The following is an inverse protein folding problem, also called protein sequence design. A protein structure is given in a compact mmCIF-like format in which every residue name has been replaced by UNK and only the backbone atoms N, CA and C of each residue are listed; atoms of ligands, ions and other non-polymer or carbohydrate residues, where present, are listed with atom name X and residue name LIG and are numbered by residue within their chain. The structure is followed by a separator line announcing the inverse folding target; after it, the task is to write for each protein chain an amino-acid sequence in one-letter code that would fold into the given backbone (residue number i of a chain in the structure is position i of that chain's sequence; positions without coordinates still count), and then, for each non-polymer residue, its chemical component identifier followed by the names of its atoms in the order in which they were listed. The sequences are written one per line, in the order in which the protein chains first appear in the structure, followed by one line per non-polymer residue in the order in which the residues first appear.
data_IF_892720566431
#
_entry.id   IF_892720566431
#
_cell.length_a   1.000
_cell.length_b   1.000
_cell.length_c   1.000
_cell.angle_alpha   90.00
_cell.angle_beta   90.00
_cell.angle_gamma   90.00
#
_symmetry.space_group_name_H-M   'P 1'
#
loop_
_entity.id
_entity.type
_entity.pdbx_description
1 polymer ?
#
# COMPACT_ATOMS: atom_id res chain seq x y z
N UNK A 1 46.83 25.00 -10.86
CA UNK A 1 45.61 24.19 -11.40
C UNK A 1 44.64 24.12 -11.00
N UNK A 2 43.48 24.99 -11.84
CA UNK A 2 41.95 25.00 -11.99
C UNK A 2 41.59 23.94 -12.24
N UNK A 3 40.33 23.11 -11.13
CA UNK A 3 40.02 21.90 -11.62
C UNK A 3 38.99 22.40 -12.44
N UNK A 4 38.57 22.82 -13.58
CA UNK A 4 37.38 23.08 -14.37
C UNK A 4 36.29 21.86 -13.69
N UNK A 5 35.29 21.99 -12.69
CA UNK A 5 34.72 21.11 -12.54
C UNK A 5 33.48 21.57 -13.30
N UNK A 6 33.11 20.45 -14.34
CA UNK A 6 32.39 20.60 -15.60
C UNK A 6 30.69 19.65 -14.62
N UNK A 7 30.37 20.69 -13.33
CA UNK A 7 29.28 19.91 -12.70
C UNK A 7 28.10 20.83 -13.79
N UNK A 8 26.73 20.18 -13.72
CA UNK A 8 25.97 20.65 -14.00
C UNK A 8 25.10 21.63 -13.57
N UNK A 9 24.31 22.37 -13.73
CA UNK A 9 24.10 23.93 -12.84
C UNK A 9 22.67 22.61 -12.01
N UNK A 10 22.03 21.54 -12.10
CA UNK A 10 21.60 21.09 -10.82
C UNK A 10 22.65 20.43 -9.94
N UNK A 11 23.97 19.99 -9.95
CA UNK A 11 24.44 19.51 -9.04
C UNK A 11 25.51 20.73 -8.42
N UNK A 12 25.15 21.90 -8.29
CA UNK A 12 25.20 22.60 -7.64
C UNK A 12 24.24 22.88 -6.38
N UNK A 13 23.52 22.31 -6.71
CA UNK A 13 22.53 22.68 -5.53
C UNK A 13 22.79 22.04 -4.50
N UNK A 14 22.05 22.66 -3.10
CA UNK A 14 22.21 22.36 -1.58
C UNK A 14 21.79 20.77 -2.02
N UNK A 15 21.76 20.27 -0.60
CA UNK A 15 21.70 18.72 -0.56
C UNK A 15 20.48 18.36 -0.32
N UNK A 16 19.65 19.63 0.80
CA UNK A 16 18.33 19.24 0.75
C UNK A 16 17.79 19.48 -0.33
N UNK A 17 17.50 20.38 -1.05
CA UNK A 17 17.11 20.71 -2.61
C UNK A 17 17.02 19.44 -3.27
N UNK A 18 18.59 19.02 -3.42
CA UNK A 18 18.44 17.80 -4.47
C UNK A 18 17.77 16.83 -3.77
N UNK A 19 17.44 16.15 -2.78
CA UNK A 19 16.97 15.34 -2.42
C UNK A 19 15.28 15.70 -2.29
N UNK A 20 14.71 16.85 -2.15
CA UNK A 20 13.62 17.55 -2.13
C UNK A 20 13.17 17.13 -4.10
N UNK A 21 13.65 17.22 -4.92
CA UNK A 21 13.65 17.59 -6.30
C UNK A 21 13.54 15.62 -6.78
N UNK A 22 15.07 15.04 -6.23
CA UNK A 22 14.75 13.38 -6.32
C UNK A 22 13.68 12.74 -5.56
N UNK A 23 13.39 13.48 -4.60
CA UNK A 23 11.79 12.79 -4.10
C UNK A 23 10.73 13.01 -4.91
N UNK A 24 10.42 13.41 -5.73
CA UNK A 24 10.06 14.08 -6.86
C UNK A 24 9.71 13.46 -7.99
N UNK A 25 11.08 13.16 -8.56
CA UNK A 25 11.00 11.84 -9.63
C UNK A 25 10.96 10.36 -9.17
N UNK A 26 11.09 9.98 -7.68
CA UNK A 26 11.04 9.21 -6.85
C UNK A 26 9.70 8.64 -6.79
N UNK A 27 8.73 9.71 -7.35
CA UNK A 27 6.98 9.02 -7.23
C UNK A 27 6.66 7.87 -7.90
N UNK A 28 7.46 8.86 -9.31
CA UNK A 28 6.97 8.53 -10.29
C UNK A 28 8.27 6.69 -11.22
N UNK A 29 9.43 7.14 -10.39
CA UNK A 29 10.58 6.31 -11.47
C UNK A 29 11.41 5.63 -9.97
N UNK A 30 11.63 4.67 -9.72
CA UNK A 30 11.83 4.22 -8.79
C UNK A 30 13.61 3.75 -9.62
N UNK A 31 13.17 3.37 -10.97
CA UNK A 31 14.86 3.51 -12.07
C UNK A 31 15.39 4.38 -12.03
N UNK A 32 14.67 5.65 -12.52
CA UNK A 32 15.12 6.85 -12.25
C UNK A 32 16.32 7.18 -11.50
N UNK A 33 15.82 6.68 -9.87
CA UNK A 33 16.36 7.48 -9.33
C UNK A 33 17.43 6.53 -9.17
N UNK A 34 17.58 5.27 -8.82
CA UNK A 34 18.93 4.37 -9.33
C UNK A 34 19.77 4.65 -10.29
N UNK A 35 19.33 4.81 -11.32
CA UNK A 35 20.11 5.49 -12.32
C UNK A 35 21.00 6.63 -11.99
N UNK A 36 20.30 8.37 -11.56
CA UNK A 36 21.08 9.09 -10.95
C UNK A 36 21.78 8.76 -9.80
N UNK A 37 21.54 7.51 -8.98
CA UNK A 37 22.41 7.12 -8.21
C UNK A 37 24.03 6.37 -8.81
N UNK A 38 23.54 5.82 -9.95
CA UNK A 38 24.90 5.27 -10.45
C UNK A 38 26.08 6.31 -11.07
N UNK A 39 25.44 7.54 -11.52
CA UNK A 39 25.77 7.98 -13.05
C UNK A 39 26.52 9.83 -12.12
N UNK A 40 26.12 9.66 -11.09
CA UNK A 40 25.65 11.27 -10.92
C UNK A 40 26.41 11.21 -8.82
N UNK A 41 27.71 11.16 -8.67
CA UNK A 41 27.99 11.08 -7.15
C UNK A 41 27.37 12.39 -6.28
N UNK A 42 27.25 13.54 -6.64
CA UNK A 42 26.51 14.99 -6.01
C UNK A 42 24.90 14.41 -5.94
N UNK A 43 24.44 13.90 -6.77
CA UNK A 43 22.76 13.65 -6.69
C UNK A 43 22.88 12.33 -6.18
N UNK A 44 24.01 11.33 -6.25
CA UNK A 44 23.85 10.31 -5.26
C UNK A 44 23.97 10.36 -4.25
N UNK A 45 24.34 11.02 -3.45
CA UNK A 45 23.77 12.01 -1.62
C UNK A 45 23.08 12.26 -1.67
N UNK A 46 22.25 13.37 -2.79
CA UNK A 46 20.91 14.30 -2.47
C UNK A 46 19.64 12.75 -2.33
N UNK A 47 20.31 11.60 -3.10
CA UNK A 47 19.02 10.51 -3.38
C UNK A 47 19.12 9.89 -2.03
N UNK A 48 20.05 9.94 -1.01
CA UNK A 48 19.80 8.77 -0.04
C UNK A 48 19.22 9.54 1.04
N UNK A 49 18.41 11.17 0.78
CA UNK A 49 17.67 11.75 1.09
C UNK A 49 15.91 10.76 2.03
N UNK A 50 15.54 10.63 3.09
CA UNK A 50 14.92 10.07 3.52
C UNK A 50 13.15 10.45 3.01
N UNK A 51 13.33 11.98 2.25
CA UNK A 51 11.92 11.55 1.69
C UNK A 51 12.13 11.42 0.34
N UNK A 52 13.33 11.03 -0.25
CA UNK A 52 13.06 9.97 -1.30
C UNK A 52 12.73 8.66 -1.29
N UNK A 53 13.42 7.96 -0.39
CA UNK A 53 12.71 6.95 0.00
C UNK A 53 11.36 6.89 0.48
N UNK A 54 10.62 7.68 1.43
CA UNK A 54 9.32 8.10 1.83
C UNK A 54 8.64 8.07 0.54
N UNK A 55 8.68 8.57 -0.43
CA UNK A 55 7.97 8.94 -1.99
C UNK A 55 8.26 8.08 -2.91
N UNK A 56 8.88 6.74 -2.23
CA UNK A 56 9.64 5.85 -3.58
C UNK A 56 8.52 5.35 -3.74
N UNK A 57 8.16 4.91 -5.39
CA UNK A 57 7.26 4.36 -6.16
C UNK A 57 7.67 2.75 -5.82
N UNK A 58 6.71 1.62 -5.22
CA UNK A 58 7.18 0.53 -5.26
C UNK A 58 5.92 0.09 -5.77
N UNK A 59 5.28 0.44 -6.67
CA UNK A 59 4.04 -0.25 -7.67
C UNK A 59 4.13 -1.64 -8.03
N UNK A 60 6.05 -1.64 -8.57
CA UNK A 60 5.96 -3.37 -9.15
C UNK A 60 6.27 -4.28 -8.16
N UNK A 61 6.34 -3.71 -6.93
CA UNK A 61 6.80 -4.94 -5.90
C UNK A 61 4.91 -4.96 -4.87
N UNK A 62 4.67 -3.63 -4.88
CA UNK A 62 2.79 -3.86 -4.31
C UNK A 62 1.91 -4.75 -5.39
N UNK A 63 2.39 -5.01 -6.32
CA UNK A 63 1.61 -5.91 -7.45
C UNK A 63 2.44 -7.70 -7.12
N UNK A 64 3.43 -7.63 -6.20
CA UNK A 64 3.60 -8.81 -5.86
C UNK A 64 4.59 -8.70 -5.12
N UNK A 65 4.15 -9.13 -4.03
CA UNK A 65 4.73 -8.26 -2.39
C UNK A 65 5.91 -9.30 -2.10
N UNK A 66 5.63 -10.60 -2.30
CA UNK A 66 6.74 -11.66 -2.39
C UNK A 66 8.03 -11.73 -3.23
N UNK A 67 8.08 -10.79 -4.59
CA UNK A 67 8.85 -10.70 -4.59
C UNK A 67 10.19 -9.85 -3.92
N UNK A 68 9.58 -9.04 -3.32
CA UNK A 68 10.55 -7.88 -2.09
C UNK A 68 10.90 -8.51 -1.23
N UNK A 69 10.84 -9.90 -0.79
CA UNK A 69 11.64 -10.84 0.41
C UNK A 69 13.16 -11.17 0.20
N UNK A 70 13.33 -11.34 -1.14
CA UNK A 70 14.69 -11.93 -1.61
C UNK A 70 15.48 -10.66 -1.79
N UNK A 71 14.89 -10.23 -3.18
CA UNK A 71 15.92 -9.28 -3.83
C UNK A 71 15.97 -8.11 -3.24
N UNK A 72 15.10 -7.23 -2.36
CA UNK A 72 14.94 -5.67 -2.32
C UNK A 72 14.99 -5.24 -1.08
N UNK A 73 15.82 -6.08 -0.20
CA UNK A 73 15.16 -6.35 1.16
C UNK A 73 16.24 -4.95 1.72
N UNK A 74 17.11 -4.60 1.24
CA UNK A 74 17.85 -3.35 1.74
C UNK A 74 17.29 -1.87 1.34
N UNK A 75 16.56 -1.70 0.04
CA UNK A 75 15.29 -1.05 -0.32
C UNK A 75 14.00 -1.18 0.69
N UNK A 76 13.84 -1.88 0.91
CA UNK A 76 12.46 -2.11 1.52
C UNK A 76 12.20 -2.08 3.09
N UNK A 77 13.84 -2.07 3.59
CA UNK A 77 14.28 -1.53 5.41
C UNK A 77 14.43 -0.07 4.92
N UNK A 78 14.96 0.55 4.22
CA UNK A 78 14.95 2.38 3.92
C UNK A 78 13.78 2.97 3.99
N UNK A 79 12.81 2.11 2.48
CA UNK A 79 11.48 2.87 2.47
C UNK A 79 10.14 2.23 3.82
N UNK A 80 10.87 1.41 5.10
CA UNK A 80 9.91 1.48 5.71
C UNK A 80 10.04 2.44 6.99
N UNK A 81 11.64 2.21 7.18
CA UNK A 81 12.31 3.42 7.97
C UNK A 81 12.18 4.78 7.98
N UNK A 82 11.84 5.19 6.51
CA UNK A 82 11.47 6.83 5.99
C UNK A 82 9.22 7.14 6.73
N UNK A 83 9.18 5.82 6.66
CA UNK A 83 7.40 5.84 6.35
C UNK A 83 7.01 5.75 4.96
N UNK A 84 7.51 5.20 3.87
CA UNK A 84 6.86 4.82 2.80
C UNK A 84 5.65 4.00 2.98
N UNK A 85 4.60 4.14 2.56
CA UNK A 85 2.91 3.89 2.66
C UNK A 85 2.67 2.44 1.99
N UNK A 86 3.52 2.56 1.21
CA UNK A 86 3.63 1.37 0.07
C UNK A 86 4.52 0.64 0.28
N UNK A 87 5.47 0.35 1.74
CA UNK A 87 6.57 -0.26 1.87
C UNK A 87 5.66 -1.10 2.93
N UNK A 88 5.14 -0.31 3.53
CA UNK A 88 4.31 -0.99 4.73
C UNK A 88 3.02 -1.86 4.56
N UNK A 89 2.11 -1.37 3.08
CA UNK A 89 1.31 -2.16 2.41
C UNK A 89 2.05 -3.59 2.26
N UNK A 90 3.39 -3.75 1.88
CA UNK A 90 3.83 -5.31 0.91
C UNK A 90 4.34 -5.43 1.91
N UNK A 91 5.02 -5.07 3.33
CA UNK A 91 5.48 -5.56 4.90
C UNK A 91 4.25 -6.27 5.37
N UNK A 92 3.11 -5.52 5.57
CA UNK A 92 2.03 -6.23 5.87
C UNK A 92 1.24 -7.38 5.09
N UNK A 93 1.54 -7.14 3.79
CA UNK A 93 1.03 -8.13 3.02
C UNK A 93 1.66 -9.73 3.09
N UNK A 94 2.97 -9.45 3.53
CA UNK A 94 4.22 -10.76 4.34
C UNK A 94 3.41 -11.18 5.37
N UNK A 95 3.82 -10.50 6.20
CA UNK A 95 3.54 -10.80 7.93
C UNK A 95 2.05 -11.27 8.00
N UNK A 96 1.17 -10.60 7.56
CA UNK A 96 -0.16 -11.45 7.82
C UNK A 96 -1.04 -12.25 6.83
N UNK A 97 -0.54 -12.54 5.34
CA UNK A 97 -0.94 -13.22 4.91
C UNK A 97 0.08 -14.47 4.40
N UNK A 98 1.28 -13.89 4.44
CA UNK A 98 1.80 -15.07 3.63
C UNK A 98 2.55 -15.84 5.04
N UNK A 99 3.26 -14.93 6.22
CA UNK A 99 3.15 -16.05 7.46
C UNK A 99 2.65 -16.24 8.46
N UNK A 100 1.51 -15.30 8.60
CA UNK A 100 0.55 -15.96 9.16
C UNK A 100 0.96 -15.14 10.84
N UNK A 101 1.70 -13.54 10.70
CA UNK A 101 2.17 -12.94 11.90
C UNK A 101 1.34 -12.24 12.03
N UNK A 102 0.26 -12.28 12.42
CA UNK A 102 -1.62 -11.67 12.43
C UNK A 102 -1.11 -10.36 13.27
N UNK A 103 -0.80 -10.04 14.75
CA UNK A 103 -0.59 -9.22 14.93
C UNK A 103 0.03 -8.22 14.52
N UNK A 104 1.58 -8.07 13.88
CA UNK A 104 2.33 -7.44 13.39
C UNK A 104 2.07 -6.73 12.25
N UNK A 105 1.21 -8.21 11.24
CA UNK A 105 0.91 -7.68 10.46
C UNK A 105 0.04 -6.68 10.12
N UNK A 106 -1.05 -6.70 11.20
CA UNK A 106 -1.95 -5.71 11.17
C UNK A 106 -1.70 -4.52 11.36
N UNK A 107 -0.64 -4.22 12.38
CA UNK A 107 0.32 -3.15 12.88
C UNK A 107 0.58 -2.50 11.92
N UNK A 108 1.35 -2.75 11.14
CA UNK A 108 2.30 -2.56 9.81
C UNK A 108 1.46 -2.43 8.53
N UNK A 109 -0.01 -2.93 8.20
CA UNK A 109 -0.87 -2.81 7.20
C UNK A 109 -1.93 -1.37 8.07
N UNK A 110 -1.84 -1.47 9.34
CA UNK A 110 -1.98 0.34 9.56
C UNK A 110 -1.43 1.74 9.45
N UNK A 111 -0.47 1.03 9.66
CA UNK A 111 0.80 2.07 9.18
C UNK A 111 0.11 2.57 7.98
N UNK A 112 0.15 1.74 7.14
CA UNK A 112 -0.31 2.03 5.39
C UNK A 112 -1.10 2.75 5.32
N UNK A 113 -2.63 2.46 5.78
CA UNK A 113 -3.83 2.78 5.94
C UNK A 113 -4.17 4.30 6.67
N UNK A 114 -3.13 4.94 7.57
CA UNK A 114 -3.15 5.98 8.08
C UNK A 114 -2.47 6.85 7.09
N UNK A 115 -2.04 6.95 6.42
CA UNK A 115 -2.17 7.56 4.80
C UNK A 115 -2.76 7.76 3.68
N UNK A 116 -2.33 7.67 2.70
CA UNK A 116 -3.44 8.04 1.61
C UNK A 116 -3.27 6.96 0.56
N UNK A 117 -2.80 5.88 0.93
CA UNK A 117 -2.15 4.86 -0.28
C UNK A 117 -3.54 4.14 -0.37
N UNK A 118 -4.46 4.28 -0.72
CA UNK A 118 -5.75 3.53 -1.37
C UNK A 118 -5.73 2.18 -1.08
N UNK A 119 -4.90 1.34 -1.81
CA UNK A 119 -4.70 -0.53 -1.62
C UNK A 119 -4.32 -0.41 -0.21
N UNK A 120 -3.93 0.38 0.31
CA UNK A 120 -3.30 -0.06 2.16
C UNK A 120 -4.62 0.14 2.92
N UNK A 121 -5.25 1.42 2.36
CA UNK A 121 -6.72 1.65 3.39
C UNK A 121 -7.54 0.97 3.34
N UNK A 122 -7.58 0.25 1.91
CA UNK A 122 -9.08 -1.12 1.63
C UNK A 122 -8.32 -2.26 2.36
N UNK A 123 -6.92 -2.52 2.22
CA UNK A 123 -6.57 -4.22 2.62
C UNK A 123 -7.29 -3.55 3.95
N UNK A 124 -6.83 -2.98 5.04
CA UNK A 124 -6.74 -2.76 6.54
C UNK A 124 -8.02 -2.70 6.73
N UNK A 125 -9.18 -1.64 6.14
CA UNK A 125 -9.91 -1.56 6.55
C UNK A 125 -11.04 -2.74 6.45
N UNK A 126 -11.00 -3.36 5.26
CA UNK A 126 -11.64 -4.70 4.86
C UNK A 126 -11.33 -6.30 5.84
N UNK A 127 -9.75 -5.87 6.10
CA UNK A 127 -9.24 -6.89 7.09
C UNK A 127 -10.02 -6.65 8.80
N UNK A 128 -9.94 -5.91 9.22
CA UNK A 128 -11.11 -5.35 9.87
C UNK A 128 -12.29 -5.65 10.22
N UNK A 129 -12.73 -5.25 9.47
CA UNK A 129 -14.56 -5.63 9.12
C UNK A 129 -14.67 -7.58 9.11
N UNK A 130 -13.25 -7.77 8.33
CA UNK A 130 -13.45 -9.46 8.96
C UNK A 130 -13.31 -9.82 9.97
N UNK A 131 -11.85 -9.41 10.81
CA UNK A 131 -12.17 -9.72 11.66
C UNK A 131 -13.33 -9.27 13.14
N UNK A 132 -13.88 -8.57 12.60
CA UNK A 132 -15.79 -8.14 13.42
C UNK A 132 -15.32 -7.08 14.26
N UNK A 133 -14.17 -5.97 14.12
CA UNK A 133 -13.75 -4.77 14.54
C UNK A 133 -14.69 -4.03 12.83
N UNK A 134 -15.87 -3.45 13.32
CA UNK A 134 -16.48 -3.03 12.45
C UNK A 134 -16.72 -1.61 12.22
N UNK A 135 -16.60 -1.25 13.12
CA UNK A 135 -16.23 0.47 13.58
C UNK A 135 -14.86 1.00 12.67
N UNK A 136 -13.94 0.35 13.03
CA UNK A 136 -12.77 0.50 12.48
C UNK A 136 -12.67 0.33 10.83
N UNK A 137 -13.01 -0.84 10.82
CA UNK A 137 -12.87 -0.92 9.47
C UNK A 137 -13.81 0.02 8.38
N UNK A 138 -15.33 0.22 9.08
CA UNK A 138 -15.70 1.15 8.28
C UNK A 138 -15.24 2.53 8.46
N UNK A 139 -14.58 3.14 9.45
CA UNK A 139 -13.41 4.34 9.71
C UNK A 139 -12.40 4.53 7.92
N UNK A 140 -11.77 3.33 7.88
CA UNK A 140 -10.86 3.20 6.78
C UNK A 140 -11.63 3.41 5.76
N UNK A 141 -12.40 2.41 5.30
CA UNK A 141 -13.32 2.51 4.17
C UNK A 141 -13.90 3.47 3.58
N UNK A 142 -14.67 4.30 4.85
CA UNK A 142 -15.11 5.17 4.13
C UNK A 142 -13.98 6.64 3.79
N UNK A 143 -12.69 6.71 4.16
CA UNK A 143 -11.85 7.66 3.68
C UNK A 143 -11.60 7.28 2.25
N UNK A 144 -11.57 6.10 1.86
CA UNK A 144 -12.29 6.24 0.26
C UNK A 144 -12.77 6.37 -0.46
N UNK A 145 -14.04 7.37 0.48
CA UNK A 145 -15.19 8.57 -0.53
C UNK A 145 -15.76 7.28 -1.37
N UNK A 146 -16.21 6.25 -1.06
CA UNK A 146 -17.23 5.15 -1.71
C UNK A 146 -18.31 5.78 -1.99
N UNK A 147 -18.93 6.94 -0.93
CA UNK A 147 -20.37 7.45 -1.24
C UNK A 147 -20.28 8.14 -2.22
N UNK A 148 -18.95 8.83 -3.09
CA UNK A 148 -18.98 9.26 -4.16
C UNK A 148 -18.60 8.75 -5.09
N UNK A 149 -17.78 7.62 -5.05
CA UNK A 149 -17.29 6.62 -6.20
C UNK A 149 -17.02 5.22 -5.78
N UNK A 150 -18.35 4.81 -6.01
CA UNK A 150 -17.89 2.92 -5.71
C UNK A 150 -17.13 2.51 -6.42
N UNK A 151 -16.81 2.50 -7.42
CA UNK A 151 -15.51 2.11 -8.37
C UNK A 151 -14.03 1.64 -7.69
N UNK A 152 -14.16 2.71 -6.70
CA UNK A 152 -12.62 3.31 -6.46
C UNK A 152 -12.39 1.85 -5.20
N UNK A 153 -13.22 1.78 -4.06
CA UNK A 153 -13.01 0.31 -3.63
C UNK A 153 -12.86 -0.70 -4.57
N UNK A 154 -13.15 -1.25 -4.83
CA UNK A 154 -13.31 -2.45 -5.84
C UNK A 154 -12.30 -2.07 -7.40
N UNK A 155 -11.89 -1.13 -7.50
CA UNK A 155 -10.27 -1.38 -8.08
C UNK A 155 -9.26 -1.54 -7.30
N UNK A 156 -9.43 -1.24 -6.00
CA UNK A 156 -8.63 -1.64 -4.60
C UNK A 156 -8.54 -2.86 -4.11
N UNK A 157 -9.53 -3.75 -4.64
CA UNK A 157 -10.21 -4.94 -4.56
C UNK A 157 -9.18 -5.71 -5.76
N UNK A 158 -9.72 -5.04 -6.61
CA UNK A 158 -8.92 -5.84 -8.05
C UNK A 158 -7.35 -5.54 -7.90
N UNK A 159 -6.82 -4.58 -7.38
CA UNK A 159 -5.70 -4.54 -7.18
C UNK A 159 -4.78 -5.65 -5.79
N UNK A 160 -5.59 -5.81 -4.64
CA UNK A 160 -5.34 -6.68 -3.66
C UNK A 160 -5.45 -7.82 -3.48
N UNK A 161 -6.32 -8.24 -4.80
CA UNK A 161 -6.53 -9.58 -5.31
C UNK A 161 -5.07 -9.89 -6.15
N UNK A 162 -4.78 -9.31 -7.27
CA UNK A 162 -3.66 -9.51 -7.87
C UNK A 162 -2.45 -9.51 -6.83
N UNK A 163 -2.19 -8.58 -5.82
CA UNK A 163 -1.08 -8.29 -4.96
C UNK A 163 -1.55 -9.88 -4.06
N UNK A 164 -2.34 -10.43 -3.52
CA UNK A 164 -2.11 -12.02 -2.82
C UNK A 164 -1.95 -12.71 -3.66
N UNK A 165 -2.13 -13.00 -5.07
CA UNK A 165 -2.14 -13.88 -6.13
C UNK A 165 -1.01 -15.34 -5.68
N UNK A 166 -0.89 -15.97 -5.74
CA UNK A 166 0.05 -16.98 -5.11
C UNK A 166 0.48 -17.17 -4.18
N UNK A 167 -0.16 -16.57 -2.81
CA UNK A 167 -0.18 -16.69 -1.90
C UNK A 167 -1.28 -17.36 -1.17
N UNK A 168 -0.69 -18.21 -0.14
CA UNK A 168 -1.97 -18.99 0.87
C UNK A 168 -2.50 -18.73 1.64
N UNK A 169 -3.74 -17.89 1.36
CA UNK A 169 -4.53 -17.00 2.54
C UNK A 169 -5.44 -17.66 2.53
N UNK A 170 -4.74 -17.93 4.64
CA UNK A 170 -6.09 -18.69 5.13
C UNK A 170 -6.93 -17.96 5.18
N UNK A 171 -8.33 -18.57 5.16
CA UNK A 171 -9.61 -18.49 5.71
C UNK A 171 -9.97 -18.58 6.82
N UNK A 172 -9.72 -17.40 7.74
CA UNK A 172 -9.84 -17.75 9.04
C UNK A 172 -11.57 -18.13 9.09
N UNK A 173 -11.74 -18.96 10.26
CA UNK A 173 -13.36 -18.68 11.47
C UNK A 173 -13.86 -17.73 11.84
N UNK A 174 -13.10 -16.89 12.05
CA UNK A 174 -14.16 -15.47 12.54
C UNK A 174 -14.22 -14.47 10.95
N UNK A 175 -13.52 -14.86 10.08
CA UNK A 175 -14.46 -13.58 8.75
C UNK A 175 -15.54 -14.20 8.77
N UNK A 176 -16.12 -15.57 8.67
CA UNK A 176 -17.32 -16.38 8.16
C UNK A 176 -18.01 -15.77 9.25
N UNK A 177 -17.69 -15.64 10.59
CA UNK A 177 -18.32 -15.46 11.93
C UNK A 177 -18.75 -13.76 11.62
N UNK A 178 -17.98 -13.09 11.05
CA UNK A 178 -18.35 -11.46 10.77
C UNK A 178 -19.30 -11.45 10.06
N UNK A 179 -19.11 -11.94 8.45
CA UNK A 179 -19.69 -11.78 7.53
C UNK A 179 -21.06 -12.35 7.88
N UNK A 180 -21.28 -13.55 8.47
CA UNK A 180 -23.15 -13.97 9.07
C UNK A 180 -23.44 -12.88 10.29
N UNK A 181 -22.61 -12.29 10.99
CA UNK A 181 -23.30 -11.70 11.68
C UNK A 181 -23.77 -9.84 11.10
N UNK A 182 -22.93 -9.53 10.24
CA UNK A 182 -23.27 -8.48 9.38
C UNK A 182 -24.11 -8.40 7.95
N UNK A 183 -24.87 -9.51 8.12
CA UNK A 183 -25.70 -9.83 7.22
C UNK A 183 -26.60 -8.52 6.95
N UNK A 184 -26.67 -7.60 6.18
CA UNK A 184 -27.99 -7.01 6.15
C UNK A 184 -29.42 -7.46 6.25
N UNK A 185 -30.25 -6.84 6.34
CA UNK A 185 -31.83 -7.09 6.55
C UNK A 185 -32.24 -6.30 5.02
N UNK A 186 -33.21 -6.93 4.31
CA UNK A 186 -33.83 -6.24 3.69
C UNK A 186 -33.36 -5.50 2.11
N UNK A 187 -32.24 -6.26 1.80
CA UNK A 187 -31.29 -5.99 0.68
C UNK A 187 -31.56 -7.23 -0.43
N UNK A 188 -32.07 -6.75 -1.50
CA UNK A 188 -31.55 -7.56 -2.86
C UNK A 188 -30.07 -7.99 -2.88
N UNK A 189 -29.65 -9.30 -2.88
CA UNK A 189 -29.02 -9.41 -3.20
C UNK A 189 -27.94 -10.05 -4.17
N UNK A 190 -29.00 -9.35 -5.40
CA UNK A 190 -28.62 -9.28 -6.72
C UNK A 190 -28.95 -7.76 -7.28
N UNK A 191 -29.48 -6.98 -6.61
CA UNK A 191 -29.20 -5.74 -6.72
C UNK A 191 -27.92 -4.98 -6.18
N UNK A 192 -26.99 -5.88 -5.34
CA UNK A 192 -26.32 -5.17 -4.52
C UNK A 192 -25.26 -3.85 -5.04
N UNK A 193 -24.83 -4.45 -6.59
CA UNK A 193 -23.98 -3.27 -7.38
C UNK A 193 -24.26 -1.95 -7.31
N UNK A 194 -26.14 -1.69 -7.27
CA UNK A 194 -26.96 -0.83 -8.13
C UNK A 194 -27.34 0.23 -7.02
N UNK A 195 -27.87 -0.59 -5.98
CA UNK A 195 -28.86 0.27 -4.93
C UNK A 195 -28.85 0.58 -4.10
N UNK A 196 -27.96 0.19 -3.16
CA UNK A 196 -28.11 -0.15 -1.87
C UNK A 196 -26.65 0.15 -1.36
N UNK A 197 -26.59 1.44 -0.51
CA UNK A 197 -25.21 1.84 0.57
C UNK A 197 -25.43 1.30 1.83
N UNK A 198 -26.52 0.86 2.08
CA UNK A 198 -26.97 -0.10 3.66
C UNK A 198 -25.96 -1.55 3.33
N UNK A 199 -25.52 -1.73 2.22
CA UNK A 199 -24.37 -3.14 2.42
C UNK A 199 -23.43 -3.49 1.69
N UNK A 200 -22.87 -1.66 1.64
CA UNK A 200 -21.36 -1.84 0.56
C UNK A 200 -20.41 -2.46 1.67
N UNK A 201 -20.25 -2.46 2.86
CA UNK A 201 -19.63 -3.00 3.34
C UNK A 201 -19.62 -4.06 3.72
N UNK A 202 -20.84 -5.48 3.64
CA UNK A 202 -21.05 -6.55 3.84
C UNK A 202 -20.59 -6.97 1.85
N UNK A 203 -20.57 -6.39 1.22
CA UNK A 203 -20.35 -6.66 -0.07
C UNK A 203 -18.82 -6.73 -0.28
N UNK A 204 -18.45 -5.43 0.74
CA UNK A 204 -16.39 -5.73 0.20
C UNK A 204 -16.19 -7.15 1.58
N UNK A 205 -17.24 -7.68 1.99
CA UNK A 205 -16.78 -8.49 3.19
C UNK A 205 -16.96 -9.99 1.98
N UNK A 206 -17.84 -9.59 1.64
CA UNK A 206 -18.09 -11.47 0.88
C UNK A 206 -16.80 -11.32 -0.20
N UNK A 207 -16.22 -10.19 -1.36
CA UNK A 207 -15.39 -9.88 -2.35
C UNK A 207 -14.22 -10.55 -1.41
N UNK A 208 -13.90 -9.70 -0.01
CA UNK A 208 -12.67 -10.22 0.27
C UNK A 208 -12.63 -11.98 0.74
N UNK A 209 -14.09 -12.37 1.63
CA UNK A 209 -13.90 -13.77 2.22
C UNK A 209 -13.79 -14.66 0.88
N UNK A 210 -14.12 -14.54 0.08
CA UNK A 210 -14.38 -16.28 -0.88
C UNK A 210 -13.91 -15.52 -2.23
N UNK A 211 -13.40 -14.58 -2.88
CA UNK A 211 -12.74 -13.95 -3.94
C UNK A 211 -11.26 -13.82 -3.83
N UNK A 212 -10.40 -13.99 -2.21
CA UNK A 212 -9.21 -13.87 -2.27
C UNK A 212 -8.89 -15.11 -2.72
#
# INVERSE_FOLDING_TARGET
MATNSTDTPIEELPQDILGEIISRVARFSRTTVRNVMAVAPKLAKGAQNDKVYKNMNLKPLAVSPLQAVNKYHQLMERCLKSGNEESHYIKGIQEYFHQNNTTTGLDVLKASAQGTYENGIYLYGITMLCRGNFDEGKTYLDKLGWRKNKSKADQCWRNNKRALHGIRVLRKRRYFRSLRANKPVGCDKNKLDTQCNNCYYYKQMVKFVFII
#
